data_IF_908434411150
#
_entry.id   IF_908434411150
#
_cell.length_a   1.000
_cell.length_b   1.000
_cell.length_c   1.000
_cell.angle_alpha   90.00
_cell.angle_beta   90.00
_cell.angle_gamma   90.00
#
_symmetry.space_group_name_H-M   'P 1'
#
loop_
_entity.id
_entity.type
_entity.pdbx_description
1 polymer ?
#
# COMPACT_ATOMS: atom_id res chain seq x y z
N UNK A 1 17.63 -2.00 11.57
CA UNK A 1 17.98 -2.13 10.10
C UNK A 1 17.67 -3.03 9.10
N UNK A 2 18.39 -4.32 9.40
CA UNK A 2 18.69 -5.53 8.46
C UNK A 2 17.25 -5.89 8.42
N UNK A 3 16.50 -6.21 10.30
CA UNK A 3 15.11 -6.74 10.36
C UNK A 3 14.35 -6.01 9.39
N UNK A 4 14.17 -5.12 9.38
CA UNK A 4 13.13 -4.61 8.53
C UNK A 4 12.79 -5.03 6.65
N UNK A 5 14.41 -4.67 6.70
CA UNK A 5 14.81 -5.04 5.20
C UNK A 5 14.51 -6.42 4.90
N UNK A 6 14.90 -7.28 5.82
CA UNK A 6 14.14 -8.54 5.88
C UNK A 6 13.05 -9.31 5.41
N UNK A 7 12.30 -8.79 6.59
CA UNK A 7 10.78 -8.48 6.63
C UNK A 7 10.04 -7.95 5.11
N UNK A 8 10.67 -6.98 4.79
CA UNK A 8 10.03 -6.33 3.40
C UNK A 8 10.01 -7.49 2.45
N UNK A 9 11.47 -7.90 2.29
CA UNK A 9 11.53 -8.80 0.97
C UNK A 9 10.59 -9.98 1.32
N UNK A 10 10.96 -10.59 2.46
CA UNK A 10 10.10 -11.80 3.30
C UNK A 10 8.18 -11.95 2.81
N UNK A 11 8.10 -10.72 3.41
CA UNK A 11 6.59 -10.40 3.20
C UNK A 11 5.93 -10.22 1.83
N UNK A 12 6.50 -9.75 0.97
CA UNK A 12 6.90 -9.48 -0.45
C UNK A 12 6.93 -10.88 -0.90
N UNK A 13 7.76 -11.74 -0.87
CA UNK A 13 7.66 -12.79 -1.54
C UNK A 13 6.31 -13.90 -0.95
N UNK A 14 6.49 -13.57 0.64
CA UNK A 14 5.11 -14.51 0.72
C UNK A 14 3.74 -14.03 -0.15
N UNK A 15 3.39 -12.95 -0.13
CA UNK A 15 2.56 -11.75 -0.60
C UNK A 15 2.69 -12.68 -2.43
N UNK A 16 3.43 -12.15 -2.75
CA UNK A 16 3.65 -12.76 -4.51
C UNK A 16 3.80 -14.32 -4.69
N UNK A 17 3.98 -15.22 -4.24
CA UNK A 17 3.24 -16.92 -3.81
C UNK A 17 2.12 -16.64 -3.74
N UNK A 18 1.56 -16.04 -2.94
CA UNK A 18 0.06 -16.38 -2.52
C UNK A 18 -0.62 -15.78 -3.59
N UNK A 19 -0.47 -15.03 -4.58
CA UNK A 19 -1.04 -14.87 -5.68
C UNK A 19 -0.28 -15.86 -6.83
N UNK A 20 0.52 -16.99 -6.92
CA UNK A 20 0.71 -17.81 -7.40
C UNK A 20 2.04 -17.47 -8.17
N UNK A 21 2.25 -16.35 -8.22
CA UNK A 21 3.50 -15.48 -8.82
C UNK A 21 4.84 -17.02 -9.03
N UNK A 22 5.30 -17.05 -9.98
CA UNK A 22 6.37 -18.51 -10.06
C UNK A 22 7.76 -17.83 -8.48
N UNK A 23 8.20 -18.96 -8.17
CA UNK A 23 8.95 -19.09 -7.26
C UNK A 23 10.40 -17.95 -7.87
N UNK A 24 10.86 -18.08 -8.72
CA UNK A 24 12.10 -16.73 -9.09
C UNK A 24 11.79 -15.54 -9.29
N UNK A 25 10.15 -15.46 -9.97
CA UNK A 25 9.85 -14.10 -10.17
C UNK A 25 9.46 -13.47 -8.21
N UNK A 26 9.07 -14.61 -7.47
CA UNK A 26 8.78 -14.22 -6.37
C UNK A 26 9.69 -13.24 -5.47
N UNK A 27 11.16 -14.67 -5.35
CA UNK A 27 12.59 -14.28 -4.99
C UNK A 27 13.14 -13.11 -5.41
N UNK A 28 12.76 -12.79 -6.13
CA UNK A 28 13.15 -11.57 -7.18
C UNK A 28 12.25 -10.10 -6.61
N UNK A 29 11.37 -10.33 -6.67
CA UNK A 29 10.01 -9.18 -6.30
C UNK A 29 10.85 -8.94 -4.49
N UNK A 30 11.20 -9.78 -3.67
CA UNK A 30 11.22 -9.76 -2.85
C UNK A 30 12.31 -9.08 -2.09
N UNK A 31 13.57 -9.69 -3.24
CA UNK A 31 15.08 -9.02 -3.43
C UNK A 31 14.65 -7.70 -3.63
N UNK A 32 14.18 -7.22 -4.61
CA UNK A 32 13.86 -5.61 -5.31
C UNK A 32 13.01 -4.81 -4.11
N UNK A 33 12.04 -4.76 -3.91
CA UNK A 33 11.53 -4.49 -2.52
C UNK A 33 12.34 -4.40 -1.14
N UNK A 34 13.43 -5.44 -1.03
CA UNK A 34 14.30 -5.44 0.31
C UNK A 34 15.23 -4.53 -0.24
N UNK A 35 15.61 -4.37 -0.91
CA UNK A 35 17.04 -3.38 -1.63
C UNK A 35 16.48 -2.09 -2.01
N UNK A 36 14.97 -1.30 -1.91
CA UNK A 36 14.32 -0.58 -2.58
C UNK A 36 15.60 0.43 -2.21
N UNK A 37 15.67 1.57 -2.95
CA UNK A 37 16.37 2.83 -2.95
C UNK A 37 15.22 3.39 -1.40
N UNK A 38 14.20 3.70 -1.38
CA UNK A 38 13.77 3.87 -0.41
C UNK A 38 13.91 3.02 1.44
N UNK A 39 14.05 1.54 1.25
CA UNK A 39 14.80 1.21 2.13
C UNK A 39 16.08 1.36 2.55
N UNK A 40 16.84 1.46 1.73
CA UNK A 40 18.32 2.36 1.55
C UNK A 40 18.55 3.96 2.35
N UNK A 41 17.09 4.70 1.93
CA UNK A 41 17.37 5.90 2.27
C UNK A 41 16.85 5.72 4.04
N UNK A 42 15.82 5.28 4.57
CA UNK A 42 15.65 4.99 5.49
C UNK A 42 16.49 4.49 6.50
N UNK A 43 17.58 3.70 5.89
CA UNK A 43 18.77 3.54 6.32
C UNK A 43 19.63 4.60 6.98
N UNK A 44 19.73 5.21 6.02
CA UNK A 44 21.00 6.50 5.89
C UNK A 44 20.22 7.81 6.73
N UNK A 45 19.05 7.46 6.90
CA UNK A 45 18.20 8.52 8.07
C UNK A 45 18.05 8.42 8.84
N UNK A 46 18.64 7.04 9.07
CA UNK A 46 17.81 6.11 10.68
C UNK A 46 16.48 6.54 10.55
N UNK A 47 15.93 6.78 9.97
CA UNK A 47 14.41 6.77 9.83
C UNK A 47 13.20 5.50 9.88
N UNK A 48 13.42 4.91 11.25
CA UNK A 48 13.00 3.73 11.78
C UNK A 48 10.64 3.55 10.81
N UNK A 49 10.48 4.42 10.55
CA UNK A 49 8.85 5.19 10.33
C UNK A 49 9.16 4.54 8.79
N UNK A 50 10.31 4.98 8.22
CA UNK A 50 9.99 4.35 6.63
C UNK A 50 10.95 3.01 6.96
N UNK A 51 10.65 2.08 7.84
CA UNK A 51 11.33 0.67 7.56
C UNK A 51 10.02 -0.30 7.67
N UNK A 52 8.64 0.73 7.89
CA UNK A 52 7.46 -0.20 8.03
C UNK A 52 6.85 -1.03 7.24
N UNK A 53 7.48 -0.79 5.62
CA UNK A 53 6.57 -0.99 4.68
C UNK A 53 6.04 -2.77 4.20
N UNK A 54 6.59 -3.41 5.46
CA UNK A 54 6.45 -4.45 5.74
C UNK A 54 5.37 -4.92 6.18
N UNK A 55 4.62 -4.02 6.46
CA UNK A 55 3.47 -4.21 7.13
C UNK A 55 2.23 -3.96 6.31
N UNK A 56 2.15 -3.25 5.06
CA UNK A 56 1.33 -3.83 3.95
C UNK A 56 1.27 -4.66 3.12
N UNK A 57 2.07 -5.88 3.18
CA UNK A 57 2.01 -6.94 2.55
C UNK A 57 1.19 -7.92 3.84
N UNK A 58 1.66 -8.06 5.06
CA UNK A 58 1.36 -8.64 6.11
C UNK A 58 -0.07 -8.58 5.92
N UNK A 59 -0.83 -7.06 6.36
CA UNK A 59 -2.25 -7.09 6.27
C UNK A 59 -3.08 -7.53 4.79
N UNK A 60 -2.47 -7.39 3.72
CA UNK A 60 -2.70 -8.02 2.50
C UNK A 60 -2.96 -9.74 3.29
N UNK A 61 -2.23 -10.21 3.79
CA UNK A 61 -2.13 -11.77 3.82
C UNK A 61 -2.99 -12.25 4.60
N UNK A 62 -2.48 -11.46 5.92
CA UNK A 62 -3.32 -11.72 7.37
C UNK A 62 -5.31 -11.14 6.67
N UNK A 63 -5.91 -10.30 6.04
CA UNK A 63 -6.70 -9.99 5.17
C UNK A 63 -7.33 -11.46 4.49
N UNK A 64 -6.57 -11.82 3.90
CA UNK A 64 -6.66 -13.23 2.88
C UNK A 64 -6.62 -14.09 3.71
N UNK A 65 -6.39 -14.90 4.54
CA UNK A 65 -6.53 -15.55 4.90
C UNK A 65 -7.73 -15.55 6.04
N UNK A 66 -8.27 -14.39 6.71
CA UNK A 66 -9.49 -14.39 6.92
C UNK A 66 -10.62 -14.54 5.92
N UNK A 67 -10.74 -14.17 5.00
CA UNK A 67 -11.22 -14.78 3.88
C UNK A 67 -11.26 -15.95 3.13
N UNK A 68 -10.35 -16.62 3.31
CA UNK A 68 -10.12 -17.90 2.73
C UNK A 68 -10.54 -19.14 4.08
N UNK A 69 -10.20 -18.62 5.04
CA UNK A 69 -11.13 -19.49 6.29
C UNK A 69 -12.40 -19.36 6.76
N UNK A 70 -13.06 -18.17 6.17
CA UNK A 70 -14.26 -17.77 6.22
C UNK A 70 -14.99 -18.72 4.80
N UNK A 71 -14.37 -18.45 3.44
CA UNK A 71 -14.94 -19.78 2.68
C UNK A 71 -14.81 -20.71 2.95
N UNK A 72 -14.44 -21.83 4.00
CA UNK A 72 -14.12 -23.09 4.43
C UNK A 72 -15.03 -23.20 5.67
N UNK A 73 -15.89 -22.21 6.10
CA UNK A 73 -16.24 -22.08 7.29
C UNK A 73 -15.50 -22.52 8.54
N UNK A 74 -14.15 -22.09 8.40
CA UNK A 74 -13.14 -22.37 9.38
C UNK A 74 -13.42 -21.41 10.77
N UNK A 75 -14.59 -20.77 11.14
CA UNK A 75 -14.71 -19.68 11.85
C UNK A 75 -13.95 -19.37 13.14
N UNK A 76 -13.56 -20.35 13.44
CA UNK A 76 -12.22 -19.99 14.79
C UNK A 76 -10.73 -19.58 14.01
N UNK A 77 -10.26 -20.39 13.33
CA UNK A 77 -9.10 -19.91 12.30
C UNK A 77 -9.46 -18.47 11.96
N UNK A 78 -10.38 -17.97 11.29
CA UNK A 78 -10.96 -17.12 10.59
C UNK A 78 -10.60 -15.34 12.06
N UNK A 79 -11.33 -16.07 12.91
CA UNK A 79 -11.57 -15.63 13.87
C UNK A 79 -9.89 -15.10 14.75
N UNK A 80 -9.34 -15.74 15.13
CA UNK A 80 -7.52 -15.69 15.01
C UNK A 80 -6.89 -14.91 14.06
N UNK A 81 -7.02 -15.18 12.92
CA UNK A 81 -6.53 -14.32 11.74
C UNK A 81 -7.32 -13.03 11.79
N UNK A 82 -8.78 -12.52 12.16
CA UNK A 82 -9.07 -11.34 12.45
C UNK A 82 -8.60 -10.49 13.21
N UNK A 83 -8.13 -11.49 14.56
CA UNK A 83 -7.22 -10.86 15.83
C UNK A 83 -5.65 -10.33 15.22
N UNK A 84 -5.17 -10.71 14.51
CA UNK A 84 -3.56 -11.13 14.11
C UNK A 84 -3.57 -9.72 13.09
N UNK A 85 -5.08 -9.28 12.32
CA UNK A 85 -4.98 -8.30 11.39
C UNK A 85 -5.37 -7.24 12.33
N UNK A 86 -6.00 -7.35 13.65
CA UNK A 86 -6.08 -6.32 14.46
C UNK A 86 -4.93 -5.43 15.24
N UNK A 87 -4.02 -6.52 15.62
CA UNK A 87 -2.80 -6.25 15.85
C UNK A 87 -1.79 -5.89 15.21
N UNK A 88 -1.60 -6.14 13.75
CA UNK A 88 -1.23 -5.37 12.43
C UNK A 88 -1.56 -4.18 12.37
N UNK A 89 -2.64 -3.91 12.15
CA UNK A 89 -3.27 -2.58 11.95
C UNK A 89 -2.92 -1.55 13.72
N UNK A 90 -3.16 -1.81 14.88
CA UNK A 90 -2.38 -1.42 15.57
C UNK A 90 -0.83 -1.08 15.55
N UNK A 91 -0.08 -1.95 15.37
CA UNK A 91 1.11 -2.21 15.59
C UNK A 91 1.73 -1.20 14.34
N UNK A 92 1.13 -1.19 12.60
CA UNK A 92 1.28 -0.64 12.30
C UNK A 92 0.90 1.07 12.34
N UNK A 93 -0.16 0.98 12.94
CA UNK A 93 -0.41 2.80 13.49
C UNK A 93 0.46 3.45 14.46
N UNK A 94 1.05 2.66 14.88
CA UNK A 94 2.28 2.97 16.12
C UNK A 94 3.47 3.52 15.42
N UNK A 95 3.56 2.34 14.22
CA UNK A 95 4.93 2.53 13.81
C UNK A 95 5.02 3.92 12.83
N UNK A 96 3.93 4.09 11.95
CA UNK A 96 3.43 5.60 11.34
C UNK A 96 1.67 5.19 10.98
N UNK A 97 1.12 6.85 11.16
CA UNK A 97 0.16 6.84 10.64
C UNK A 97 -0.09 6.85 9.47
N UNK A 98 0.73 7.02 8.79
CA UNK A 98 0.81 7.28 7.05
C UNK A 98 0.58 5.79 6.50
N UNK A 99 1.34 4.63 7.40
CA UNK A 99 0.70 3.22 6.77
C UNK A 99 -0.57 2.97 6.41
N UNK A 100 -1.59 3.37 7.87
CA UNK A 100 -2.97 3.38 7.68
C UNK A 100 -3.87 3.81 6.64
N UNK A 101 -3.12 5.06 5.92
CA UNK A 101 -3.76 6.02 4.83
C UNK A 101 -3.26 4.93 3.52
N UNK A 102 -2.29 4.64 3.21
CA UNK A 102 -1.63 3.73 2.17
C UNK A 102 -2.25 2.13 2.36
N UNK A 103 -2.50 1.49 3.58
CA UNK A 103 -3.59 0.60 3.67
C UNK A 103 -5.05 1.07 3.27
N UNK A 104 -5.15 1.95 3.86
CA UNK A 104 -6.71 2.03 2.88
C UNK A 104 -7.24 2.34 1.28
N UNK A 105 -5.85 2.57 0.35
CA UNK A 105 -5.99 2.45 -0.61
C UNK A 105 -5.71 1.07 -1.44
N UNK A 106 -5.12 0.02 -0.38
CA UNK A 106 -4.78 -1.02 -0.99
C UNK A 106 -5.87 -2.11 -0.56
N UNK A 107 -6.42 -2.69 0.87
CA UNK A 107 -7.01 -3.62 1.87
C UNK A 107 -8.57 -2.94 1.23
N UNK A 108 -9.14 -1.54 1.17
CA UNK A 108 -10.56 -1.23 0.97
C UNK A 108 -11.01 -1.90 -0.55
N UNK A 109 -10.41 -1.82 -1.63
CA UNK A 109 -10.60 -2.58 -2.64
C UNK A 109 -10.62 -3.43 -2.57
N UNK A 110 -9.38 -4.20 -2.30
CA UNK A 110 -8.92 -5.43 -2.22
C UNK A 110 -9.97 -6.28 -1.07
N UNK A 111 -10.39 -5.50 0.16
CA UNK A 111 -11.46 -6.23 0.88
C UNK A 111 -12.76 -6.37 0.36
N UNK A 112 -13.33 -5.29 -0.50
CA UNK A 112 -14.81 -5.41 -1.80
C UNK A 112 -14.43 -6.32 -2.57
N UNK A 113 -12.98 -6.28 -3.48
CA UNK A 113 -13.83 -7.38 -4.09
C UNK A 113 -13.21 -9.11 -3.55
N UNK A 114 -12.62 -9.42 -2.47
CA UNK A 114 -12.83 -10.03 -1.88
C UNK A 114 -14.58 -10.41 -1.32
N UNK A 115 -15.13 -9.72 -0.84
CA UNK A 115 -16.61 -9.54 -0.67
C UNK A 115 -17.17 -10.33 -1.96
N UNK A 116 -17.15 -9.34 -3.04
CA UNK A 116 -17.81 -9.43 -3.93
C UNK A 116 -17.86 -10.76 -4.54
N UNK A 117 -16.34 -11.54 -4.52
CA UNK A 117 -15.86 -13.22 -4.86
C UNK A 117 -16.98 -14.06 -4.16
N UNK A 118 -17.38 -13.50 -2.94
CA UNK A 118 -18.10 -14.33 -1.73
C UNK A 118 -19.23 -14.97 -2.43
N UNK A 119 -19.33 -16.14 -2.37
CA UNK A 119 -20.71 -16.77 -3.15
C UNK A 119 -21.50 -16.84 -2.26
N UNK A 120 -22.15 -16.76 -1.36
CA UNK A 120 -23.34 -16.85 -0.52
C UNK A 120 -23.43 -15.35 0.31
N UNK A 121 -24.82 -15.13 0.31
CA UNK A 121 -24.71 -13.84 1.27
C UNK A 121 -24.55 -13.46 2.73
N UNK A 122 -24.35 -14.91 3.06
CA UNK A 122 -23.98 -15.20 4.86
C UNK A 122 -22.26 -15.23 4.66
N UNK A 123 -21.67 -15.75 3.62
CA UNK A 123 -20.38 -15.45 4.15
C UNK A 123 -19.75 -14.24 3.73
N UNK A 124 -20.37 -13.20 2.81
CA UNK A 124 -20.26 -11.93 2.93
C UNK A 124 -20.29 -10.96 4.26
N UNK A 125 -21.53 -11.24 5.10
CA UNK A 125 -21.90 -10.80 5.91
C UNK A 125 -20.69 -11.03 7.11
N UNK A 126 -20.40 -12.68 7.30
CA UNK A 126 -19.46 -12.90 8.43
C UNK A 126 -17.97 -12.29 8.20
N UNK A 127 -17.38 -12.19 6.60
CA UNK A 127 -16.33 -11.09 6.16
C UNK A 127 -16.51 -9.98 6.88
N UNK A 128 -17.34 -9.46 6.42
CA UNK A 128 -17.68 -7.60 7.38
C UNK A 128 -17.99 -7.97 8.45
N UNK A 129 -18.20 -8.38 9.39
CA UNK A 129 -17.90 -8.58 10.78
C UNK A 129 -16.87 -9.07 11.04
N UNK A 130 -16.03 -9.67 10.52
CA UNK A 130 -14.62 -10.33 10.81
C UNK A 130 -13.76 -8.66 10.64
N UNK A 131 -13.52 -8.30 9.38
CA UNK A 131 -13.05 -6.82 9.45
C UNK A 131 -13.77 -5.81 10.13
N UNK A 132 -15.16 -5.66 10.24
CA UNK A 132 -15.26 -4.64 11.57
C UNK A 132 -14.62 -4.84 12.74
N UNK A 133 -14.57 -6.25 12.93
CA UNK A 133 -14.19 -6.73 14.60
C UNK A 133 -12.95 -6.16 14.65
N UNK A 134 -11.77 -6.63 13.52
CA UNK A 134 -10.35 -6.12 13.84
C UNK A 134 -9.98 -4.92 13.42
N UNK A 135 -10.86 -4.01 12.71
CA UNK A 135 -10.94 -2.27 12.85
C UNK A 135 -11.08 -2.10 14.19
N UNK A 136 -12.74 -2.26 14.82
CA UNK A 136 -13.00 -1.90 16.08
C UNK A 136 -11.85 -2.59 16.84
N UNK A 137 -11.40 -3.75 17.31
CA UNK A 137 -10.29 -4.08 17.93
C UNK A 137 -8.83 -2.86 18.14
N UNK A 138 -8.11 -3.00 16.42
CA UNK A 138 -7.67 -2.03 16.51
C UNK A 138 -7.76 -0.59 17.21
N UNK A 139 -8.69 0.03 17.27
CA UNK A 139 -9.44 1.27 17.58
C UNK A 139 -9.24 0.99 18.93
N UNK A 140 -9.89 0.36 19.77
CA UNK A 140 -9.85 -0.19 21.10
C UNK A 140 -8.47 -0.03 21.44
N UNK A 141 -7.14 -0.94 21.05
CA UNK A 141 -6.05 -0.95 21.29
C UNK A 141 -5.17 0.38 21.37
N UNK A 142 -5.72 1.04 20.17
CA UNK A 142 -5.41 2.80 20.18
C UNK A 142 -5.79 3.65 20.90
N UNK A 143 -7.02 3.09 21.55
CA UNK A 143 -7.32 4.18 22.87
C UNK A 143 -6.82 3.81 24.17
N UNK A 144 -6.56 2.34 24.73
CA UNK A 144 -6.21 1.98 25.48
C UNK A 144 -4.45 2.11 25.58
N UNK A 145 -3.92 1.72 24.52
CA UNK A 145 -2.68 1.41 24.35
C UNK A 145 -2.06 1.95 22.80
N UNK A 146 -2.22 3.19 22.80
CA UNK A 146 -2.05 4.43 21.84
C UNK A 146 -2.24 5.87 21.43
N UNK A 147 -2.40 6.30 20.91
CA UNK A 147 -1.78 7.84 20.47
C UNK A 147 -3.65 8.18 20.96
N UNK A 148 -4.55 7.56 20.56
CA UNK A 148 -5.98 8.26 20.16
C UNK A 148 -6.16 9.28 21.03
N UNK A 149 -6.10 8.92 22.70
CA UNK A 149 -6.16 9.84 23.23
C UNK A 149 -5.31 10.93 23.59
N UNK A 150 -4.20 10.89 22.96
CA UNK A 150 -3.33 12.01 22.63
C UNK A 150 -3.36 13.24 21.95
N UNK A 151 -3.65 12.13 20.32
CA UNK A 151 -4.25 13.06 19.24
C UNK A 151 -5.65 13.84 19.40
N UNK A 152 -6.74 13.32 20.10
CA UNK A 152 -7.88 14.16 20.34
C UNK A 152 -7.32 15.26 21.62
N UNK A 153 -6.43 15.56 22.27
CA UNK A 153 -6.25 16.70 23.22
C UNK A 153 -5.49 17.44 22.22
N UNK A 154 -4.77 17.74 21.35
CA UNK A 154 -3.62 17.94 20.84
C UNK A 154 -4.13 18.92 20.15
N UNK A 155 -3.92 20.42 20.26
CA UNK A 155 -4.43 21.35 19.67
C UNK A 155 -3.62 21.87 18.07
N UNK A 156 -4.13 21.54 17.00
CA UNK A 156 -3.79 21.42 16.00
C UNK A 156 -3.97 22.84 14.94
N UNK A 157 -4.45 23.95 15.86
CA UNK A 157 -4.66 25.17 15.29
C UNK A 157 -2.94 26.17 14.97
N UNK A 158 -1.89 25.77 15.77
CA UNK A 158 -0.51 26.47 16.01
C UNK A 158 0.22 25.14 14.89
N UNK A 159 -0.57 24.41 14.55
CA UNK A 159 0.36 23.71 13.47
C UNK A 159 0.61 24.05 12.00
N UNK A 160 2.42 24.76 11.75
CA UNK A 160 2.43 25.69 10.58
C UNK A 160 2.33 24.05 9.60
N UNK A 161 1.32 24.36 8.26
CA UNK A 161 0.76 23.51 7.65
C UNK A 161 1.79 24.11 5.88
N UNK A 162 2.05 22.96 5.36
CA UNK A 162 2.74 23.39 4.19
C UNK A 162 1.79 23.35 2.68
N UNK A 163 1.98 24.47 2.45
CA UNK A 163 0.64 24.40 0.94
C UNK A 163 1.56 23.13 -0.03
N UNK A 164 0.21 22.87 -0.59
CA UNK A 164 0.10 21.52 -1.36
C UNK A 164 1.16 21.69 -2.16
N UNK A 165 1.63 22.75 -2.97
CA UNK A 165 2.70 23.15 -4.03
C UNK A 165 4.18 22.91 -3.57
N UNK A 166 4.09 23.35 -2.45
CA UNK A 166 5.71 22.94 -1.76
C UNK A 166 5.70 21.64 -1.69
N UNK A 167 5.17 20.68 -1.25
CA UNK A 167 4.86 19.34 -1.06
C UNK A 167 5.90 18.53 -2.09
N UNK A 168 7.27 17.87 -1.81
CA UNK A 168 8.14 17.41 -2.44
C UNK A 168 7.80 16.02 -2.88
N UNK A 169 7.40 15.96 -4.80
CA UNK A 169 6.34 15.11 -5.31
C UNK A 169 7.60 14.55 -5.91
N UNK A 170 6.83 13.59 -7.16
CA UNK A 170 7.54 13.24 -8.23
C UNK A 170 7.27 13.89 -9.19
N UNK A 171 8.44 14.55 -9.97
CA UNK A 171 8.60 15.42 -11.18
C UNK A 171 8.04 14.65 -12.63
N UNK A 172 6.96 15.01 -13.18
CA UNK A 172 6.34 14.09 -14.09
C UNK A 172 6.66 14.99 -15.27
N UNK A 173 7.24 14.11 -16.69
CA UNK A 173 7.43 12.77 -16.57
C UNK A 173 8.53 12.34 -16.11
N UNK A 174 9.86 13.20 -16.06
CA UNK A 174 10.98 12.61 -15.64
C UNK A 174 11.19 11.83 -14.69
N UNK A 175 10.81 12.12 -13.29
CA UNK A 175 11.22 11.33 -12.63
C UNK A 175 10.64 10.22 -12.34
N UNK A 176 9.77 9.77 -13.17
CA UNK A 176 9.06 8.30 -13.06
C UNK A 176 10.04 7.86 -14.05
N UNK A 177 10.62 8.16 -15.06
CA UNK A 177 11.11 6.69 -15.82
C UNK A 177 12.35 7.04 -16.23
N UNK A 178 13.09 8.69 -15.67
CA UNK A 178 14.53 8.43 -15.89
C UNK A 178 14.94 9.16 -14.49
N UNK A 179 14.07 9.98 -13.41
CA UNK A 179 14.45 10.17 -12.16
C UNK A 179 17.03 10.33 -12.10
N UNK A 180 17.09 11.54 -12.65
CA UNK A 180 18.14 12.20 -13.16
C UNK A 180 18.81 12.84 -12.03
N UNK A 181 18.35 12.75 -10.73
CA UNK A 181 18.82 14.28 -9.87
C UNK A 181 19.96 13.90 -9.43
N UNK A 182 21.31 15.00 -9.63
CA UNK A 182 22.12 14.27 -8.91
C UNK A 182 22.08 14.05 -7.33
N UNK A 183 22.94 13.14 -7.01
CA UNK A 183 22.92 12.82 -5.49
C UNK A 183 21.82 12.18 -4.96
N UNK A 184 20.81 11.93 -5.81
CA UNK A 184 19.34 11.00 -5.18
C UNK A 184 20.04 9.52 -6.18
N UNK A 185 20.32 8.48 -5.50
CA UNK A 185 20.06 6.89 -6.03
C UNK A 185 18.79 6.80 -6.87
N UNK A 186 19.23 6.00 -8.31
CA UNK A 186 17.98 5.40 -9.13
C UNK A 186 17.22 4.91 -8.67
N UNK A 187 15.82 5.51 -8.42
CA UNK A 187 14.45 4.99 -7.88
C UNK A 187 13.76 3.98 -8.64
N UNK A 188 13.99 2.89 -7.59
CA UNK A 188 12.85 1.63 -7.94
C UNK A 188 11.59 1.92 -9.28
N UNK A 189 11.59 3.31 -9.39
CA UNK A 189 10.31 3.81 -10.19
C UNK A 189 10.47 3.50 -11.53
N UNK A 190 11.99 3.92 -11.62
CA UNK A 190 12.97 4.07 -13.33
C UNK A 190 12.56 3.08 -13.86
N UNK A 191 12.60 1.77 -12.89
CA UNK A 191 13.18 0.43 -13.59
C UNK A 191 11.80 0.06 -13.33
N UNK A 192 11.19 -0.12 -12.36
CA UNK A 192 9.51 -0.77 -12.10
C UNK A 192 8.77 -0.04 -12.92
N UNK A 193 8.39 0.79 -13.16
CA UNK A 193 7.31 1.24 -14.07
C UNK A 193 7.67 0.90 -15.53
N UNK A 194 9.13 1.08 -16.36
CA UNK A 194 9.11 0.30 -17.87
C UNK A 194 8.56 -1.31 -17.61
N UNK A 195 9.25 -1.79 -16.32
CA UNK A 195 8.98 -3.52 -16.35
C UNK A 195 7.44 -3.72 -15.85
N UNK A 196 6.52 -2.39 -15.55
CA UNK A 196 5.15 -2.83 -15.61
C UNK A 196 4.57 -2.59 -17.09
N UNK A 197 4.99 -1.51 -17.83
CA UNK A 197 4.34 -1.13 -19.18
C UNK A 197 4.78 -2.27 -20.01
N UNK A 198 5.63 -2.99 -19.71
CA UNK A 198 6.57 -4.02 -20.53
C UNK A 198 5.53 -5.17 -20.52
N UNK A 199 5.02 -5.54 -18.87
CA UNK A 199 4.60 -6.41 -18.48
C UNK A 199 2.88 -6.43 -18.94
N UNK A 200 2.52 -5.38 -19.13
CA UNK A 200 0.89 -4.79 -19.46
C UNK A 200 1.14 -5.09 -21.66
N UNK A 201 2.30 -4.83 -21.56
CA UNK A 201 2.45 -4.86 -23.44
C UNK A 201 2.22 -6.46 -23.79
N UNK A 202 3.28 -7.44 -23.19
CA UNK A 202 2.92 -8.49 -23.00
C UNK A 202 1.24 -9.31 -22.83
N UNK A 203 1.22 -8.74 -22.07
CA UNK A 203 -0.32 -9.41 -21.56
C UNK A 203 -0.91 -8.72 -22.43
N UNK A 204 -1.03 -7.78 -23.01
CA UNK A 204 -2.40 -7.54 -24.02
C UNK A 204 -1.74 -7.83 -25.83
N UNK A 205 -0.97 -8.27 -25.43
CA UNK A 205 -0.67 -9.38 -27.14
C UNK A 205 -1.19 -10.47 -26.84
N UNK A 206 -0.66 -11.15 -25.57
CA UNK A 206 -0.98 -12.16 -25.13
C UNK A 206 -2.12 -13.09 -25.00
N UNK A 207 -3.62 -11.89 -25.11
CA UNK A 207 -4.48 -12.01 -24.61
C UNK A 207 -5.50 -13.41 -25.47
N UNK A 208 -5.04 -13.58 -26.54
CA UNK A 208 -5.94 -14.27 -27.71
C UNK A 208 -5.48 -16.25 -27.08
N UNK A 209 -4.19 -15.98 -26.66
CA UNK A 209 -3.92 -17.74 -26.53
C UNK A 209 -4.09 -17.62 -24.54
N UNK A 210 -4.28 -16.91 -23.67
CA UNK A 210 -4.26 -17.01 -22.20
C UNK A 210 -5.93 -16.68 -21.87
N UNK A 211 -6.99 -16.48 -22.75
CA UNK A 211 -8.25 -16.30 -22.35
C UNK A 211 -8.97 -17.53 -21.50
N UNK A 212 -8.52 -19.06 -21.53
CA UNK A 212 -8.81 -20.06 -21.19
C UNK A 212 -8.25 -20.23 -19.47
N UNK A 213 -7.19 -19.01 -19.22
CA UNK A 213 -6.56 -19.15 -17.47
C UNK A 213 -6.24 -17.73 -17.03
N UNK A 214 -7.47 -17.27 -17.54
CA UNK A 214 -7.05 -15.67 -16.73
C UNK A 214 -7.49 -15.48 -15.72
N UNK A 215 -6.68 -14.91 -14.57
CA UNK A 215 -6.90 -14.74 -12.94
C UNK A 215 -7.07 -13.33 -13.40
N UNK A 216 -8.60 -13.28 -13.13
CA UNK A 216 -9.57 -11.69 -12.76
C UNK A 216 -8.36 -11.11 -11.75
N UNK A 217 -7.50 -10.93 -11.04
CA UNK A 217 -6.48 -10.67 -9.81
C UNK A 217 -5.73 -9.61 -10.54
N UNK A 218 -4.95 -10.15 -12.17
CA UNK A 218 -4.60 -9.14 -12.51
C UNK A 218 -4.64 -7.64 -13.00
N UNK A 219 -5.70 -7.49 -13.35
CA UNK A 219 -6.67 -6.51 -13.76
C UNK A 219 -7.06 -5.31 -12.61
N UNK A 220 -7.46 -6.25 -11.65
CA UNK A 220 -7.35 -5.56 -9.98
C UNK A 220 -6.24 -4.92 -9.51
N UNK A 221 -5.29 -6.03 -9.62
CA UNK A 221 -3.36 -5.44 -9.38
C UNK A 221 -3.23 -4.45 -10.21
N UNK A 222 -3.04 -3.95 -11.23
CA UNK A 222 -2.88 -2.87 -12.33
C UNK A 222 -3.66 -2.05 -12.14
N UNK A 223 -5.33 -1.90 -11.91
CA UNK A 223 -5.96 -0.85 -11.55
C UNK A 223 -5.18 -0.20 -10.37
N UNK A 224 -5.41 -0.92 -9.54
CA UNK A 224 -4.57 -0.44 -7.84
C UNK A 224 -3.40 0.24 -7.75
N UNK A 225 -2.52 -0.34 -8.72
CA UNK A 225 -1.27 0.65 -8.75
C UNK A 225 -1.30 2.07 -9.53
N UNK A 226 -2.36 2.65 -10.31
CA UNK A 226 -2.72 3.78 -10.73
C UNK A 226 -2.67 4.82 -9.25
N UNK A 227 -3.81 4.77 -8.65
CA UNK A 227 -4.18 5.52 -7.69
C UNK A 227 -2.53 6.15 -6.99
N UNK A 228 -2.16 5.05 -6.05
CA UNK A 228 -0.79 5.60 -5.66
C UNK A 228 0.13 6.09 -6.58
N UNK A 229 0.31 5.70 -7.62
CA UNK A 229 1.10 6.45 -8.68
C UNK A 229 0.70 8.05 -9.15
N UNK A 230 -0.40 8.04 -9.43
CA UNK A 230 -1.08 9.80 -9.97
C UNK A 230 -0.90 10.47 -8.53
N UNK A 231 -1.14 10.26 -7.11
CA UNK A 231 -1.34 11.05 -5.87
C UNK A 231 0.50 10.90 -5.74
N UNK A 232 1.48 10.66 -6.09
CA UNK A 232 3.13 10.86 -5.84
C UNK A 232 3.24 11.99 -7.22
N UNK A 233 2.19 12.62 -8.13
CA UNK A 233 2.64 13.82 -8.76
C UNK A 233 2.56 14.91 -7.97
N UNK A 234 1.99 14.62 -6.71
CA UNK A 234 2.03 16.17 -6.04
C UNK A 234 0.88 16.93 -6.45
N UNK A 235 0.90 18.34 -6.19
CA UNK A 235 -0.19 19.11 -6.70
C UNK A 235 -0.67 19.34 -7.74
N UNK A 236 0.28 19.22 -8.56
CA UNK A 236 -0.09 19.41 -10.23
C UNK A 236 1.23 19.25 -10.92
N UNK A 237 0.77 18.51 -12.08
CA UNK A 237 1.99 18.05 -13.25
C UNK A 237 1.64 19.14 -14.69
N UNK A 238 3.03 19.26 -15.38
CA UNK A 238 2.81 20.48 -16.23
C UNK A 238 3.15 19.39 -17.61
N UNK A 239 1.71 19.67 -18.36
CA UNK A 239 1.72 18.78 -19.95
C UNK A 239 1.25 20.01 -20.64
N UNK A 240 2.81 20.07 -22.14
CA UNK A 240 2.74 20.52 -22.86
C UNK A 240 2.42 22.19 -22.85
N UNK A 241 3.37 22.46 -22.07
CA UNK A 241 2.56 24.32 -20.93
C UNK A 241 1.47 24.42 -20.35
N UNK A 242 0.52 23.07 -19.95
CA UNK A 242 -0.41 23.40 -19.14
C UNK A 242 -0.17 22.74 -18.00
N UNK A 243 -0.61 23.29 -16.87
CA UNK A 243 -1.05 22.68 -15.61
C UNK A 243 -1.43 22.44 -15.37
N UNK A 244 -1.51 20.64 -14.75
CA UNK A 244 -3.33 20.31 -14.67
C UNK A 244 -2.82 19.93 -13.58
N UNK A 245 -4.42 20.54 -12.69
CA UNK A 245 -4.28 19.60 -10.82
C UNK A 245 -4.49 18.25 -10.90
N UNK A 246 -4.05 17.87 -9.46
CA UNK A 246 -3.50 16.81 -9.60
C UNK A 246 -4.45 16.08 -8.09
N UNK A 247 -5.52 14.95 -7.97
CA UNK A 247 -6.04 14.60 -7.06
C UNK A 247 -5.34 14.61 -5.75
N UNK A 248 -4.08 15.16 -5.48
CA UNK A 248 -3.56 14.80 -4.28
C UNK A 248 -3.84 16.44 -3.31
N UNK A 249 -3.90 17.31 -4.08
CA UNK A 249 -4.63 18.19 -3.22
C UNK A 249 -5.93 18.18 -2.35
N UNK A 250 -6.69 17.35 -3.36
CA UNK A 250 -7.99 17.01 -2.36
C UNK A 250 -7.46 16.04 -1.04
N UNK A 251 -6.81 15.33 -1.42
CA UNK A 251 -6.17 14.44 -0.26
C UNK A 251 -5.81 15.32 0.91
N UNK A 252 -4.82 16.40 0.62
CA UNK A 252 -3.93 17.10 1.37
C UNK A 252 -4.74 18.18 1.97
N UNK A 253 -6.39 18.94 1.24
CA UNK A 253 -7.38 19.27 2.26
C UNK A 253 -7.60 18.98 2.87
N UNK A 254 -8.31 17.04 2.76
CA UNK A 254 -8.36 16.78 3.47
C UNK A 254 -8.53 16.49 4.87
N UNK A 255 -6.84 16.30 4.78
CA UNK A 255 -5.99 16.47 5.52
C UNK A 255 -5.56 17.25 6.84
N UNK A 256 -6.18 18.40 6.12
CA UNK A 256 -5.92 20.00 6.53
C UNK A 256 -4.14 20.69 6.35
N UNK A 257 -3.76 19.88 5.50
CA UNK A 257 -2.59 20.01 4.75
C UNK A 257 -1.20 19.53 5.86
N UNK A 258 -1.57 18.67 6.31
CA UNK A 258 -0.62 18.17 7.84
C UNK A 258 0.41 16.78 6.61
N UNK A 259 -0.26 16.24 5.74
CA UNK A 259 0.18 15.18 4.85
C UNK A 259 1.07 15.58 3.28
N UNK A 260 2.61 15.82 3.93
CA UNK A 260 3.34 16.76 2.89
C UNK A 260 4.20 16.03 1.96
N UNK A 261 3.97 14.72 1.65
CA UNK A 261 4.97 13.51 1.05
C UNK A 261 4.77 12.62 -0.02
N UNK A 262 3.77 13.42 -0.62
CA UNK A 262 2.84 12.59 -1.81
C UNK A 262 3.91 11.61 -2.67
N UNK A 263 5.18 11.71 -3.04
CA UNK A 263 6.59 10.82 -3.11
C UNK A 263 6.43 9.69 -2.42
N UNK A 264 5.74 9.54 -1.03
CA UNK A 264 5.79 8.21 -0.43
C UNK A 264 4.90 7.05 -1.17
N UNK A 265 4.06 7.84 -2.00
CA UNK A 265 3.11 6.68 -2.83
C UNK A 265 3.58 5.78 -3.70
N UNK A 266 5.03 5.96 -4.01
CA UNK A 266 5.66 5.11 -5.36
C UNK A 266 6.69 4.85 -4.08
#
# INVERSE_FOLDING_TARGET
MIIGHTLLGLTTYALLRHFHSAPLIAITGGLITQSSSLMFWSTKWTTINLMGWWWLPIALLTWQQIAQNNQRAAHTRAGIWALLLSAVLWGMTLTDLQYPLFLAFLIFPYGLWTLIQARSWLKRVTLSIYGLASITSALILLWVAGPIPYLLTYDRGALATTPAERAPAILFPAGYFWRLEDGVSISLGAILLPMFLLALMISLRNRKTRAATDNPSRWFWFAMAIPPLVLSAGASIELLGVTVPMPYVWLHNLLGGTFRYPERFV
#
